data_IF_845420565015
#
_entry.id   IF_845420565015
#
_cell.length_a   1.000
_cell.length_b   1.000
_cell.length_c   1.000
_cell.angle_alpha   90.00
_cell.angle_beta   90.00
_cell.angle_gamma   90.00
#
_symmetry.space_group_name_H-M   'P 1'
#
loop_
_entity.id
_entity.type
_entity.pdbx_description
1 polymer ?
#
# COMPACT_ATOMS: atom_id res chain seq x y z
N UNK A 1 -1.83 30.20 -13.65
CA UNK A 1 -2.29 28.74 -14.14
C UNK A 1 -1.47 27.91 -14.66
N UNK A 2 -0.99 27.69 -15.84
CA UNK A 2 -0.50 27.49 -16.43
C UNK A 2 1.17 26.61 -15.66
N UNK A 3 1.58 27.62 -14.64
CA UNK A 3 2.81 27.19 -14.46
C UNK A 3 2.52 25.98 -12.67
N UNK A 4 1.01 26.38 -12.36
CA UNK A 4 0.96 25.35 -11.47
C UNK A 4 0.69 23.95 -11.97
N UNK A 5 -0.09 23.96 -13.16
CA UNK A 5 -0.25 22.55 -13.80
C UNK A 5 0.90 21.65 -14.17
N UNK A 6 1.78 22.29 -14.58
CA UNK A 6 2.80 21.95 -14.84
C UNK A 6 3.65 21.33 -13.47
N UNK A 7 3.52 21.90 -11.95
CA UNK A 7 4.18 21.45 -10.93
C UNK A 7 3.03 19.90 -10.71
N UNK A 8 1.71 20.55 -10.73
CA UNK A 8 0.64 19.06 -10.57
C UNK A 8 0.74 17.78 -10.97
N UNK A 9 1.09 18.32 -12.89
CA UNK A 9 1.06 16.65 -13.76
C UNK A 9 2.09 16.04 -13.34
N UNK A 10 3.30 15.33 -12.62
CA UNK A 10 4.10 14.88 -12.23
C UNK A 10 3.49 13.91 -10.75
N UNK A 11 2.97 15.02 -9.55
CA UNK A 11 2.50 14.37 -8.73
C UNK A 11 0.84 13.77 -9.30
N UNK A 12 0.46 13.80 -10.32
CA UNK A 12 -1.24 13.32 -10.69
C UNK A 12 -0.63 12.25 -10.76
N UNK A 13 0.52 11.65 -12.11
CA UNK A 13 0.85 10.23 -12.48
C UNK A 13 1.49 9.73 -11.37
N UNK A 14 2.06 9.70 -10.38
CA UNK A 14 2.62 9.29 -9.43
C UNK A 14 1.36 8.67 -8.53
N UNK A 15 0.74 9.90 -8.19
CA UNK A 15 -0.35 9.56 -7.29
C UNK A 15 -1.57 8.31 -8.07
N UNK A 16 -1.87 8.20 -9.03
CA UNK A 16 -2.80 7.65 -10.33
C UNK A 16 -1.88 6.16 -10.07
N UNK A 17 -0.64 6.14 -10.26
CA UNK A 17 0.20 4.77 -10.54
C UNK A 17 0.40 4.55 -9.27
N UNK A 18 0.68 4.50 -8.16
CA UNK A 18 0.22 4.05 -6.49
C UNK A 18 -1.04 3.71 -6.33
N UNK A 19 -1.93 4.58 -6.56
CA UNK A 19 -3.41 4.55 -5.66
C UNK A 19 -4.27 3.20 -6.90
N UNK A 20 -3.70 3.12 -8.31
CA UNK A 20 -4.00 1.86 -8.75
C UNK A 20 -3.41 0.58 -8.32
N UNK A 21 -2.72 0.19 -7.86
CA UNK A 21 -1.19 -0.59 -7.45
C UNK A 21 -2.09 -1.08 -5.87
N UNK A 22 -2.35 0.15 -5.08
CA UNK A 22 -3.03 -0.09 -3.41
C UNK A 22 -4.63 -0.60 -4.14
N UNK A 23 -5.43 -0.25 -4.46
CA UNK A 23 -6.75 -0.94 -4.97
C UNK A 23 -6.56 -2.34 -5.83
N UNK A 24 -5.45 -2.55 -6.95
CA UNK A 24 -5.26 -3.89 -7.12
C UNK A 24 -5.03 -4.68 -5.58
N UNK A 25 -4.29 -4.28 -4.49
CA UNK A 25 -3.63 -5.13 -3.64
C UNK A 25 -4.56 -5.31 -2.97
N UNK A 26 -6.17 -4.36 -2.60
CA UNK A 26 -6.84 -4.66 -1.65
C UNK A 26 -7.92 -5.29 -2.24
N UNK A 27 -8.37 -5.53 -3.30
CA UNK A 27 -9.15 -6.29 -4.17
C UNK A 27 -8.66 -7.52 -4.25
N UNK A 28 -7.64 -8.38 -4.57
CA UNK A 28 -7.08 -9.04 -5.05
C UNK A 28 -6.25 -9.70 -4.14
N UNK A 29 -5.78 -9.22 -2.51
CA UNK A 29 -5.23 -10.08 -1.96
C UNK A 29 -5.97 -11.26 -0.95
N UNK A 30 -7.04 -11.13 -0.85
CA UNK A 30 -8.27 -12.26 -0.36
C UNK A 30 -7.87 -13.42 -0.96
N UNK A 31 -8.49 -13.10 -2.66
CA UNK A 31 -8.41 -14.59 -2.86
C UNK A 31 -7.18 -15.14 -3.68
N UNK A 32 -6.34 -14.08 -3.68
CA UNK A 32 -4.89 -14.58 -3.94
C UNK A 32 -4.12 -15.55 -2.69
N UNK A 33 -4.49 -14.90 -2.01
CA UNK A 33 -3.97 -15.77 -0.41
C UNK A 33 -4.53 -17.23 -0.19
N UNK A 34 -5.76 -16.83 -0.43
CA UNK A 34 -6.54 -18.13 -0.16
C UNK A 34 -6.34 -19.55 -1.15
N UNK A 35 -6.47 -18.86 -2.32
CA UNK A 35 -6.29 -19.87 -3.34
C UNK A 35 -4.33 -20.44 -3.65
N UNK A 36 -3.63 -19.78 -3.09
CA UNK A 36 -2.07 -20.17 -3.43
C UNK A 36 -1.72 -20.25 -2.22
N UNK A 37 -1.88 -19.93 -1.23
CA UNK A 37 -1.57 -20.27 0.25
C UNK A 37 -2.12 -21.42 0.90
N UNK A 38 -3.67 -21.37 0.54
CA UNK A 38 -4.33 -22.54 1.16
C UNK A 38 -5.23 -23.31 -0.01
N UNK A 39 -4.94 -23.67 -0.82
CA UNK A 39 -5.23 -24.28 -2.09
C UNK A 39 -6.54 -24.58 -1.90
N UNK A 40 -7.48 -24.04 -1.36
CA UNK A 40 -9.01 -23.99 -1.50
C UNK A 40 -9.54 -22.51 -2.08
N UNK A 41 -10.73 -22.79 -2.86
CA UNK A 41 -11.04 -21.74 -3.33
C UNK A 41 -12.92 -21.80 -3.07
N UNK A 42 -13.30 -22.72 -1.77
CA UNK A 42 -14.36 -23.28 -1.37
C UNK A 42 -14.34 -22.21 -0.02
N UNK A 43 -15.37 -21.20 -0.02
CA UNK A 43 -15.90 -20.07 0.99
C UNK A 43 -16.31 -20.51 2.20
N UNK A 44 -16.75 -22.02 2.42
CA UNK A 44 -17.33 -22.66 3.82
C UNK A 44 -16.25 -23.27 4.35
N UNK A 45 -15.44 -23.66 3.30
CA UNK A 45 -13.78 -24.58 4.58
C UNK A 45 -13.38 -23.69 5.14
N UNK A 46 -13.30 -24.39 6.51
CA UNK A 46 -12.23 -23.71 7.32
C UNK A 46 -10.94 -23.16 7.06
N UNK A 47 -10.12 -23.96 6.16
CA UNK A 47 -9.56 -23.34 5.34
C UNK A 47 -9.65 -21.80 4.34
N UNK A 48 -10.20 -21.64 4.18
CA UNK A 48 -10.59 -20.28 3.17
C UNK A 48 -10.69 -18.98 4.61
N UNK A 49 -11.36 -19.46 5.84
CA UNK A 49 -11.73 -18.47 7.16
C UNK A 49 -10.01 -18.13 7.44
N UNK A 50 -9.28 -19.17 7.82
CA UNK A 50 -7.76 -19.01 8.13
C UNK A 50 -7.38 -18.20 6.95
N UNK A 51 -7.26 -18.51 5.50
CA UNK A 51 -6.56 -17.09 4.85
C UNK A 51 -7.02 -16.27 4.87
N UNK A 52 -8.44 -15.53 4.74
CA UNK A 52 -8.80 -14.49 5.43
C UNK A 52 -8.84 -14.02 7.21
N UNK A 53 -8.63 -14.68 7.73
CA UNK A 53 -7.51 -14.13 8.84
C UNK A 53 -6.40 -14.10 8.78
N UNK A 54 -5.37 -14.47 7.84
CA UNK A 54 -4.37 -14.58 7.64
C UNK A 54 -4.05 -13.04 6.49
N UNK A 55 -4.81 -13.18 5.49
CA UNK A 55 -4.80 -11.41 5.08
C UNK A 55 -5.45 -10.58 5.92
N UNK A 56 -6.30 -10.67 6.96
CA UNK A 56 -6.56 -9.40 7.61
C UNK A 56 -5.28 -9.01 8.68
N UNK A 57 -4.43 -9.84 8.95
CA UNK A 57 -3.13 -9.92 9.92
C UNK A 57 -1.85 -9.18 8.97
N UNK A 58 -1.62 -9.36 7.77
CA UNK A 58 -0.82 -9.10 6.99
C UNK A 58 -1.48 -7.57 6.55
N UNK A 59 -2.86 -7.18 6.47
CA UNK A 59 -3.14 -5.60 6.50
C UNK A 59 -3.02 -4.93 7.78
N UNK A 60 -2.93 -5.93 9.23
CA UNK A 60 -2.63 -4.91 9.97
C UNK A 60 -1.58 -4.87 10.54
N UNK A 61 -0.32 -5.73 9.82
CA UNK A 61 1.10 -5.14 9.78
C UNK A 61 1.37 -4.18 8.90
N UNK A 62 0.89 -4.28 7.42
CA UNK A 62 1.00 -2.96 6.58
C UNK A 62 0.44 -1.19 7.19
N UNK A 63 -0.63 -1.92 7.86
CA UNK A 63 -1.56 -0.50 8.70
C UNK A 63 -0.86 0.25 9.66
N UNK A 64 -0.10 -1.07 10.66
CA UNK A 64 1.14 -0.42 11.43
C UNK A 64 2.48 -0.15 11.07
N UNK A 65 2.78 -0.77 10.27
CA UNK A 65 4.30 -0.39 9.25
C UNK A 65 3.61 1.65 8.52
N UNK A 66 2.60 1.36 8.02
CA UNK A 66 1.96 3.28 7.74
C UNK A 66 2.32 3.88 8.76
N UNK A 67 1.67 3.77 9.86
CA UNK A 67 1.19 4.59 11.18
C UNK A 67 2.81 5.11 11.87
N UNK A 68 3.96 3.99 11.84
CA UNK A 68 5.09 4.25 12.56
C UNK A 68 5.78 5.08 11.31
N UNK A 69 5.80 4.94 10.24
CA UNK A 69 6.18 5.92 9.03
C UNK A 69 6.04 7.06 9.24
N UNK A 70 4.66 7.38 9.31
CA UNK A 70 3.38 8.49 9.03
C UNK A 70 3.92 9.43 10.45
N UNK A 71 4.66 8.32 12.01
CA UNK A 71 5.08 9.49 12.72
C UNK A 71 6.24 9.74 12.91
N UNK A 72 7.19 9.26 11.89
CA UNK A 72 8.12 9.47 11.55
C UNK A 72 9.17 10.48 10.11
N UNK A 73 7.87 10.72 9.35
CA UNK A 73 8.02 11.79 8.39
C UNK A 73 8.43 13.00 8.41
N UNK A 74 7.87 13.59 9.79
CA UNK A 74 7.76 14.88 10.27
C UNK A 74 9.70 15.03 10.68
N UNK A 75 10.04 13.96 11.27
CA UNK A 75 11.00 14.28 11.93
C UNK A 75 12.55 13.87 10.96
N UNK A 76 11.99 13.30 9.52
CA UNK A 76 12.95 13.24 8.48
C UNK A 76 13.14 14.28 8.10
N UNK A 77 11.57 14.99 7.67
CA UNK A 77 11.61 15.87 6.74
C UNK A 77 12.13 17.23 7.43
N UNK A 78 12.83 16.72 8.54
CA UNK A 78 13.56 18.10 9.32
C UNK A 78 14.79 17.72 8.71
N UNK A 79 15.21 16.92 8.47
CA UNK A 79 16.94 16.44 8.19
C UNK A 79 17.09 16.25 6.32
N UNK A 80 15.94 15.58 5.91
CA UNK A 80 15.86 15.69 4.28
C UNK A 80 15.54 16.03 3.59
N UNK A 81 15.60 16.63 2.37
CA UNK A 81 14.81 17.37 1.52
C UNK A 81 13.33 16.65 1.10
N UNK A 82 12.08 17.03 0.94
CA UNK A 82 10.90 16.49 1.11
C UNK A 82 10.83 15.56 -0.47
N UNK A 83 11.49 16.35 -0.98
CA UNK A 83 11.46 15.39 -2.44
C UNK A 83 12.21 13.90 -2.40
N UNK A 84 13.05 14.06 -1.86
CA UNK A 84 14.07 12.85 -1.55
C UNK A 84 13.49 11.75 -0.66
N UNK A 85 12.92 12.37 0.29
CA UNK A 85 11.67 11.65 0.90
C UNK A 85 10.98 10.64 0.49
N UNK A 86 10.34 11.64 -0.24
CA UNK A 86 9.58 10.76 -1.42
C UNK A 86 9.73 10.12 -2.77
N UNK A 87 10.75 10.18 -3.07
CA UNK A 87 11.55 9.31 -3.86
C UNK A 87 12.22 8.09 -3.23
N UNK A 88 12.72 8.01 -2.05
CA UNK A 88 12.81 6.86 -1.24
C UNK A 88 11.81 6.16 -1.00
N UNK A 89 10.35 6.83 0.21
CA UNK A 89 8.91 6.15 -0.54
C UNK A 89 8.52 5.40 -1.38
N UNK A 90 9.10 5.84 -2.40
CA UNK A 90 8.97 4.98 -3.95
C UNK A 90 9.15 3.59 -4.20
N UNK A 91 11.29 3.81 -3.57
CA UNK A 91 11.77 2.98 -3.98
C UNK A 91 11.58 1.49 -3.27
N UNK A 92 10.92 1.73 -1.51
CA UNK A 92 10.91 1.26 -0.74
C UNK A 92 9.29 0.92 -0.48
#
# INVERSE_FOLDING_TARGET
>A
MIKIIKHLLPLFIVQFFTWLALFSLWIYATPVITKYIFKTTDSESTAFENGTTWVGICFALYSTLAAVLAFSIPRLTKRISKYKLHALALLF
#
